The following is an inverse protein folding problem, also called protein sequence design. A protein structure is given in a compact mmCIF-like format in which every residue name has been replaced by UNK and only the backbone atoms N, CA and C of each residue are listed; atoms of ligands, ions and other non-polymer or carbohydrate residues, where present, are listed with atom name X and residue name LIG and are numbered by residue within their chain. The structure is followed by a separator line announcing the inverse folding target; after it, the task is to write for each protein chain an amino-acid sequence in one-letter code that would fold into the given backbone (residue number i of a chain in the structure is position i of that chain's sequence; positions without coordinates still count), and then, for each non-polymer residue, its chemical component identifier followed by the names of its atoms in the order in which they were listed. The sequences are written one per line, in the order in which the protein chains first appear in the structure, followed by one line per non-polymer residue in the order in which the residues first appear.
data_IF_440908209815
#
_entry.id   IF_440908209815
#
_cell.length_a   1.000
_cell.length_b   1.000
_cell.length_c   1.000
_cell.angle_alpha   90.00
_cell.angle_beta   90.00
_cell.angle_gamma   90.00
#
_symmetry.space_group_name_H-M   'P 1'
#
loop_
_entity.id
_entity.type
_entity.pdbx_description
1 polymer ?
#
# COMPACT_ATOMS: atom_id res chain seq x y z
N UNK A 1 -10.58 -16.17 10.07
CA UNK A 1 -10.28 -14.65 9.75
C UNK A 1 -9.69 -14.59 8.22
N UNK A 2 -9.34 -14.23 6.92
CA UNK A 2 -8.44 -14.43 6.24
C UNK A 2 -7.82 -12.69 6.17
N UNK A 3 -7.21 -13.46 4.53
CA UNK A 3 -6.59 -12.11 3.86
C UNK A 3 -7.48 -11.41 3.36
N UNK A 4 -7.53 -10.45 3.07
CA UNK A 4 -8.29 -9.45 2.35
C UNK A 4 -7.31 -8.82 1.17
N UNK A 5 -7.75 -9.78 -0.27
CA UNK A 5 -6.69 -8.69 -1.30
C UNK A 5 -7.42 -7.60 -2.49
N UNK A 6 -6.89 -6.59 -2.43
CA UNK A 6 -7.69 -5.16 -3.60
C UNK A 6 -6.59 -5.58 -4.45
N UNK A 7 -7.36 -5.24 -5.82
CA UNK A 7 -6.71 -5.34 -6.94
C UNK A 7 -7.57 -3.80 -7.51
N UNK A 8 -6.35 -3.05 -8.57
CA UNK A 8 -6.98 -1.59 -9.30
C UNK A 8 -5.49 -1.69 -10.02
N UNK A 9 -6.20 -0.83 -11.12
CA UNK A 9 -5.59 -0.61 -11.76
C UNK A 9 -5.55 1.29 -12.00
N UNK A 10 -4.99 2.08 -12.10
CA UNK A 10 -4.74 3.41 -12.07
C UNK A 10 -4.06 3.61 -13.95
N UNK A 11 -4.71 4.41 -14.61
CA UNK A 11 -4.53 5.30 -15.79
C UNK A 11 -4.07 6.81 -15.87
N UNK A 12 -2.76 7.14 -15.42
CA UNK A 12 -2.20 8.32 -15.69
C UNK A 12 -1.43 8.64 -16.26
N UNK A 13 -0.75 10.36 -16.66
CA UNK A 13 -0.17 10.34 -17.12
C UNK A 13 1.68 9.70 -16.89
N UNK A 14 2.55 9.76 -18.35
CA UNK A 14 3.44 9.30 -17.80
C UNK A 14 4.66 10.21 -16.62
N UNK A 15 3.87 11.47 -16.15
CA UNK A 15 4.23 12.13 -15.40
C UNK A 15 3.96 12.28 -13.86
N UNK A 16 2.89 11.79 -13.85
CA UNK A 16 2.04 11.82 -12.85
C UNK A 16 2.71 10.95 -11.24
N UNK A 17 2.18 11.40 -9.99
CA UNK A 17 2.60 10.68 -8.98
C UNK A 17 1.56 10.13 -8.66
N UNK A 18 1.77 8.76 -8.45
CA UNK A 18 0.40 8.14 -7.92
C UNK A 18 1.13 7.20 -6.83
N UNK A 19 0.31 7.54 -5.68
CA UNK A 19 0.74 6.63 -4.25
C UNK A 19 -0.91 5.69 -3.70
N UNK A 20 -0.42 4.87 -3.66
CA UNK A 20 -1.90 3.80 -3.00
C UNK A 20 -1.06 3.84 -1.93
N UNK A 21 -2.23 3.10 -0.87
CA UNK A 21 -1.54 2.79 0.80
C UNK A 21 -2.54 2.32 1.60
N UNK A 22 -2.14 1.80 2.66
CA UNK A 22 -3.24 1.84 4.30
C UNK A 22 -2.42 3.01 4.87
N UNK A 23 -3.83 3.05 5.82
CA UNK A 23 -3.45 4.15 6.71
C UNK A 23 -4.77 4.14 8.05
N UNK A 24 -4.23 4.42 8.93
CA UNK A 24 -5.16 3.80 10.36
C UNK A 24 -6.55 4.56 10.18
N UNK A 25 -7.34 3.72 10.57
CA UNK A 25 -8.89 4.78 10.55
C UNK A 25 -9.05 5.61 11.35
N UNK A 26 -8.36 5.60 12.69
CA UNK A 26 -8.73 6.82 13.74
C UNK A 26 -7.90 7.95 13.02
N UNK A 27 -7.08 8.03 11.91
CA UNK A 27 -6.51 9.67 11.41
C UNK A 27 -6.77 10.14 10.56
N UNK A 28 -8.19 10.31 10.52
CA UNK A 28 -8.66 11.64 9.40
C UNK A 28 -9.21 12.48 10.48
N UNK A 29 -7.56 13.37 9.79
CA UNK A 29 -7.72 14.80 10.28
C UNK A 29 -6.15 15.21 9.19
N UNK A 30 -7.13 16.20 8.38
CA UNK A 30 -6.48 17.66 7.54
C UNK A 30 -5.65 16.97 6.07
N UNK A 31 -6.29 17.62 4.64
CA UNK A 31 -5.67 17.62 3.42
C UNK A 31 -4.24 17.56 3.29
N UNK A 32 -3.26 17.90 4.43
CA UNK A 32 -1.96 18.47 4.11
C UNK A 32 -0.98 18.32 5.31
N UNK A 33 -1.65 17.34 6.19
CA UNK A 33 -0.76 17.25 7.45
C UNK A 33 -0.80 15.70 7.97
N UNK A 34 -0.44 14.62 7.68
CA UNK A 34 -0.51 13.29 7.77
C UNK A 34 0.17 13.08 8.79
N UNK A 35 0.07 12.39 10.34
CA UNK A 35 0.66 11.69 10.82
C UNK A 35 1.50 10.79 10.33
N UNK A 36 2.47 10.91 9.84
CA UNK A 36 3.30 9.60 8.54
C UNK A 36 3.69 8.59 9.13
N UNK A 37 3.81 8.35 10.91
CA UNK A 37 4.19 7.44 11.47
C UNK A 37 2.96 6.20 11.06
N UNK A 38 1.73 6.78 10.77
CA UNK A 38 0.64 5.08 10.77
C UNK A 38 0.61 5.35 8.92
N UNK A 39 1.30 5.46 8.13
CA UNK A 39 1.39 5.66 6.99
C UNK A 39 1.93 4.66 6.33
N UNK A 40 1.37 3.83 4.91
CA UNK A 40 1.57 2.73 4.61
C UNK A 40 1.57 3.12 2.90
N UNK A 41 2.71 3.78 2.12
CA UNK A 41 2.37 4.42 0.83
C UNK A 41 3.63 3.55 -0.26
N UNK A 42 3.28 2.94 -0.87
CA UNK A 42 3.80 2.68 -2.41
C UNK A 42 3.81 3.44 -3.24
N UNK A 43 4.73 4.03 -3.78
CA UNK A 43 5.14 5.42 -4.59
C UNK A 43 5.29 5.28 -6.17
N UNK A 44 4.91 5.60 -6.75
CA UNK A 44 4.67 5.33 -8.47
C UNK A 44 6.42 5.11 -9.17
N UNK A 45 7.28 5.90 -8.33
CA UNK A 45 8.28 5.94 -8.35
C UNK A 45 9.56 4.92 -8.03
N UNK A 46 8.77 3.61 -7.64
CA UNK A 46 9.23 2.61 -7.26
C UNK A 46 9.60 2.48 -5.90
N UNK A 47 9.04 2.96 -4.90
CA UNK A 47 9.79 3.20 -3.26
C UNK A 47 8.19 2.57 -2.68
N UNK A 48 8.80 2.32 -1.41
CA UNK A 48 7.75 2.05 -0.42
C UNK A 48 7.92 3.17 0.89
N UNK A 49 7.22 3.87 1.68
CA UNK A 49 7.42 4.30 2.76
C UNK A 49 6.00 4.13 4.20
N UNK A 50 7.05 3.49 4.98
CA UNK A 50 6.15 2.97 6.51
C UNK A 50 6.68 4.05 7.19
N UNK A 51 5.62 4.68 7.66
CA UNK A 51 5.94 5.93 8.45
C UNK A 51 6.94 6.85 7.88
N UNK A 52 8.43 7.31 8.78
CA UNK A 52 9.05 7.85 8.31
C UNK A 52 10.75 7.16 7.72
N UNK A 53 9.88 6.03 7.16
CA UNK A 53 10.70 4.97 6.46
C UNK A 53 10.59 4.71 5.25
N UNK A 54 11.80 5.19 4.11
CA UNK A 54 11.34 5.22 2.70
C UNK A 54 12.29 4.20 2.17
N UNK A 55 11.88 2.76 1.65
CA UNK A 55 12.70 2.07 1.09
C UNK A 55 12.13 1.63 -0.57
N UNK A 56 13.38 1.59 -1.51
CA UNK A 56 13.52 1.51 -3.18
C UNK A 56 12.76 -0.17 -3.25
N UNK A 57 11.98 -0.55 -3.74
CA UNK A 57 11.29 -1.40 -4.04
C UNK A 57 11.85 -2.25 -5.20
N UNK A 58 12.16 -1.44 -6.41
CA UNK A 58 13.02 -2.09 -7.09
C UNK A 58 11.94 -2.28 -8.47
N UNK A 59 10.65 -2.14 -7.82
CA UNK A 59 9.53 -1.95 -8.88
C UNK A 59 8.39 -0.60 -9.31
N UNK A 60 9.03 0.13 -10.24
CA UNK A 60 7.76 0.98 -10.32
C UNK A 60 6.53 0.48 -11.03
N UNK A 61 5.65 1.68 -10.82
CA UNK A 61 4.21 1.78 -10.72
C UNK A 61 3.75 2.45 -12.31
N UNK A 62 3.38 1.86 -13.34
CA UNK A 62 2.99 2.21 -14.45
C UNK A 62 1.74 2.78 -14.76
N UNK A 63 1.55 3.16 -15.71
CA UNK A 63 -0.25 3.99 -16.21
C UNK A 63 -0.69 2.28 -16.75
N UNK A 64 -1.61 1.68 -16.49
CA UNK A 64 -2.59 0.63 -16.65
C UNK A 64 -1.73 -0.55 -16.14
N UNK A 65 -0.95 -0.45 -15.19
CA UNK A 65 -0.37 -1.63 -14.34
C UNK A 65 -1.66 -2.13 -13.35
N UNK A 66 -1.81 -3.77 -13.21
CA UNK A 66 -2.26 -3.92 -11.84
C UNK A 66 -1.77 -4.26 -10.88
N UNK A 67 -2.27 -3.56 -9.47
CA UNK A 67 -1.68 -3.12 -8.60
C UNK A 67 -2.75 -4.18 -7.34
N UNK A 68 -1.73 -5.22 -6.70
CA UNK A 68 -2.94 -5.25 -5.75
C UNK A 68 -2.09 -5.14 -4.46
N UNK A 69 -2.95 -5.20 -3.14
CA UNK A 69 -2.99 -5.14 -1.71
C UNK A 69 -3.72 -6.43 -1.27
N UNK A 70 -2.58 -6.95 -0.33
CA UNK A 70 -2.63 -7.90 0.38
C UNK A 70 -2.84 -7.73 2.03
N UNK A 71 -3.80 -7.56 2.54
CA UNK A 71 -4.29 -7.53 4.13
C UNK A 71 -4.61 -8.13 5.07
N UNK A 72 -3.66 -8.76 5.77
CA UNK A 72 -4.02 -9.89 6.91
C UNK A 72 -4.03 -9.11 7.75
N UNK A 73 -4.87 -8.53 8.01
CA UNK A 73 -5.48 -8.15 9.82
C UNK A 73 -5.46 -9.29 11.06
N UNK A 74 -5.24 -10.65 10.85
CA UNK A 74 -4.67 -11.57 12.25
C UNK A 74 -3.29 -11.29 12.12
N UNK A 75 -2.53 -11.34 11.81
CA UNK A 75 -1.20 -10.43 11.55
C UNK A 75 -0.76 -9.21 11.64
N UNK A 76 -1.89 -8.99 11.58
CA UNK A 76 -1.49 -7.02 11.28
C UNK A 76 -0.24 -6.57 10.31
N UNK A 77 -0.46 -7.16 8.94
CA UNK A 77 0.39 -7.19 7.97
C UNK A 77 -0.04 -6.79 6.47
N UNK A 78 0.52 -6.40 5.97
CA UNK A 78 0.06 -6.11 4.74
C UNK A 78 1.54 -5.94 3.60
N UNK A 79 1.34 -6.85 2.16
CA UNK A 79 2.22 -6.98 1.48
C UNK A 79 1.53 -6.03 -0.04
N UNK A 80 1.97 -5.76 -1.37
CA UNK A 80 2.46 -4.79 -2.21
C UNK A 80 2.68 -5.56 -3.42
N UNK A 81 2.24 -5.23 -4.63
CA UNK A 81 2.43 -6.25 -5.93
C UNK A 81 1.85 -4.98 -7.08
N UNK A 82 2.47 -5.65 -8.18
CA UNK A 82 2.82 -4.86 -8.88
C UNK A 82 2.81 -5.66 -10.49
N UNK A 83 1.78 -6.15 -11.47
CA UNK A 83 1.73 -6.85 -12.12
C UNK A 83 2.41 -8.67 -11.73
N UNK A 84 1.74 -8.59 -10.73
CA UNK A 84 1.76 -10.18 -9.96
C UNK A 84 3.37 -10.15 -9.06
N UNK A 85 3.90 -9.03 -9.55
CA UNK A 85 5.30 -9.07 -8.74
C UNK A 85 5.21 -8.97 -7.15
N UNK A 86 5.35 -9.22 -6.23
CA UNK A 86 5.55 -8.55 -4.82
C UNK A 86 6.72 -7.76 -4.48
N UNK A 87 6.23 -6.44 -4.09
CA UNK A 87 7.34 -5.95 -3.62
C UNK A 87 8.49 -6.91 -2.70
N UNK A 88 9.48 -6.52 -2.01
CA UNK A 88 10.57 -7.12 -1.21
C UNK A 88 10.70 -7.07 -0.15
N UNK A 89 9.50 -6.38 0.49
CA UNK A 89 8.79 -5.68 1.74
C UNK A 89 7.75 -5.68 2.08
N UNK A 90 7.49 -6.57 2.93
CA UNK A 90 5.94 -6.99 3.81
C UNK A 90 6.16 -5.64 4.84
N UNK A 91 4.92 -5.38 5.06
CA UNK A 91 4.99 -4.72 6.43
C UNK A 91 4.46 -5.38 7.32
N UNK A 92 4.39 -5.05 8.46
CA UNK A 92 3.61 -5.50 10.33
C UNK A 92 3.70 -4.75 11.25
N UNK A 93 2.84 -4.81 11.80
CA UNK A 93 2.44 -4.24 12.79
C UNK A 93 1.26 -2.65 12.62
N UNK A 94 0.46 -3.51 11.63
CA UNK A 94 -0.81 -2.11 10.84
C UNK A 94 -1.45 -1.90 12.14
N UNK A 95 -2.69 -0.75 11.86
CA UNK A 95 -3.46 -0.26 13.22
C UNK A 95 -4.17 -1.70 13.25
N UNK A 96 -5.53 -1.47 13.82
CA UNK A 96 -6.27 -2.61 14.31
C UNK A 96 -7.34 -2.25 12.99
N UNK A 97 -7.64 -0.75 13.33
CA UNK A 97 -8.65 -0.63 11.73
C UNK A 97 -7.70 0.01 10.91
N UNK A 98 -7.96 0.05 9.35
CA UNK A 98 -7.28 0.58 8.83
C UNK A 98 -8.02 0.72 7.54
N UNK A 99 -7.77 1.94 6.84
CA UNK A 99 -8.36 1.94 4.97
C UNK A 99 -7.40 2.00 4.19
N UNK A 100 -8.01 1.61 3.16
CA UNK A 100 -7.00 2.04 1.86
C UNK A 100 -7.41 3.09 1.00
N UNK A 101 -6.53 3.64 0.56
CA UNK A 101 -6.36 4.92 -0.64
C UNK A 101 -5.79 4.87 -1.30
N UNK A 102 -6.14 5.44 -2.74
CA UNK A 102 -5.39 6.05 -3.69
C UNK A 102 -5.06 7.67 -4.18
N UNK A 103 -4.15 8.08 -4.89
CA UNK A 103 -4.08 9.23 -4.41
C UNK A 103 -3.06 9.68 -6.01
N UNK A 104 -3.37 11.18 -6.63
CA UNK A 104 -2.95 11.15 -7.61
C UNK A 104 -2.79 12.49 -7.48
N UNK A 105 -1.91 13.15 -7.85
CA UNK A 105 -1.53 14.11 -8.30
C UNK A 105 -1.87 15.34 -9.51
N UNK A 106 -2.32 14.70 -10.70
CA UNK A 106 -2.57 15.20 -11.81
C UNK A 106 -4.27 14.55 -12.10
N UNK A 107 -5.04 15.94 -12.58
CA UNK A 107 -6.25 15.85 -13.61
C UNK A 107 -6.09 14.69 -14.36
N UNK A 108 -7.82 14.11 -14.09
CA UNK A 108 -7.80 12.87 -15.48
C UNK A 108 -7.43 11.59 -15.22
N UNK A 109 -6.44 11.52 -13.90
CA UNK A 109 -6.29 9.99 -13.57
C UNK A 109 -7.73 9.72 -13.39
N UNK A 110 -7.52 8.15 -14.01
CA UNK A 110 -8.97 7.31 -13.58
C UNK A 110 -8.24 6.25 -13.12
N UNK A 111 -8.81 5.82 -12.12
CA UNK A 111 -8.66 4.52 -11.14
C UNK A 111 -9.39 3.32 -11.34
N UNK A 112 -9.51 2.35 -11.31
CA UNK A 112 -10.80 1.19 -11.82
C UNK A 112 -10.35 0.54 -10.43
N UNK A 113 -10.93 -0.07 -9.89
CA UNK A 113 -11.29 -1.17 -9.04
C UNK A 113 -11.77 -2.03 -9.60
N UNK A 114 -10.66 -3.48 -9.72
CA UNK A 114 -10.99 -4.16 -10.67
C UNK A 114 -11.34 -5.36 -9.35
N UNK A 115 -11.24 -5.70 -8.07
CA UNK A 115 -11.55 -6.93 -7.73
C UNK A 115 -11.13 -6.63 -6.00
N UNK A 116 -12.33 -7.63 -4.94
CA UNK A 116 -11.72 -7.20 -3.71
C UNK A 116 -12.64 -8.89 -3.16
N UNK A 117 -11.12 -9.58 -2.84
CA UNK A 117 -11.43 -11.18 -2.55
C UNK A 117 -10.77 -11.60 -1.15
N UNK A 118 -11.71 -12.38 -0.80
CA UNK A 118 -11.11 -12.87 0.79
C UNK A 118 -10.18 -14.15 0.16
N UNK A 119 -8.90 -14.03 0.71
CA UNK A 119 -7.83 -15.40 0.38
C UNK A 119 -7.68 -16.28 1.63
N UNK A 120 -8.04 -17.53 1.83
CA UNK A 120 -7.24 -18.59 2.80
C UNK A 120 -6.34 -18.00 3.29
N UNK A 121 -5.24 -17.50 2.67
CA UNK A 121 -3.66 -17.90 3.42
C UNK A 121 -3.12 -15.95 2.17
N UNK A 122 -1.94 -15.39 2.66
CA UNK A 122 -1.21 -14.56 2.05
C UNK A 122 -0.64 -15.18 0.60
N UNK A 123 -0.73 -14.59 -0.58
CA UNK A 123 0.00 -14.90 -1.45
C UNK A 123 1.88 -15.59 -0.80
N UNK A 124 2.43 -16.97 -1.19
CA UNK A 124 3.38 -16.97 -0.62
C UNK A 124 4.48 -16.40 -1.33
N UNK A 125 5.50 -15.94 -1.16
CA UNK A 125 7.09 -14.93 -1.46
C UNK A 125 8.29 -15.98 -1.24
N UNK A 126 9.41 -15.70 -1.90
CA UNK A 126 10.26 -16.60 -1.56
C UNK A 126 11.46 -15.51 -0.84
N UNK A 127 11.04 -14.16 -0.75
CA UNK A 127 12.34 -13.07 0.28
C UNK A 127 11.50 -12.42 0.29
N UNK A 128 11.67 -11.93 1.43
CA UNK A 128 11.23 -10.64 2.48
C UNK A 128 11.58 -9.79 3.45
N UNK A 129 11.86 -8.29 3.30
CA UNK A 129 12.31 -7.64 4.08
C UNK A 129 11.32 -7.24 4.91
N UNK A 130 11.38 -7.06 6.34
CA UNK A 130 10.05 -6.96 7.31
C UNK A 130 10.25 -5.27 7.58
N UNK A 131 9.04 -4.26 7.39
CA UNK A 131 9.08 -3.18 7.87
C UNK A 131 8.19 -2.94 9.15
N UNK A 132 8.15 -2.10 9.41
CA UNK A 132 7.01 -1.83 10.82
C UNK A 132 6.77 -0.14 10.71
N UNK A 133 5.66 -0.07 10.87
CA UNK A 133 5.45 1.32 11.74
C UNK A 133 6.16 1.63 12.93
N UNK A 134 6.76 2.80 13.24
CA UNK A 134 7.42 3.10 14.50
C UNK A 134 6.33 2.99 15.67
N UNK A 135 5.85 2.37 16.19
CA UNK A 135 5.15 2.90 17.88
C UNK A 135 5.20 3.38 18.31
N UNK A 136 4.37 4.45 19.07
CA UNK A 136 4.45 5.57 19.81
C UNK A 136 5.10 4.93 21.13
N UNK A 137 6.09 5.15 21.88
CA UNK A 137 6.45 4.72 23.01
C UNK A 137 5.48 6.10 23.80
N UNK A 138 4.49 5.45 24.50
CA UNK A 138 3.72 6.24 25.52
C UNK A 138 4.36 7.15 26.46
#
# INVERSE_FOLDING_TARGET
EGVQSFRWKAFFAPNAKIVFGIVADDSISSALGFHERSKVEALSEGKIRVGQIKENTGIQIQSGDDVRIEVNMPERSAMFFVNEKVFPIRVTSLAQNVKLFVQANELNTRIELLDVAQLHSPTPISSTQYLKPMEMCS
#
